data_IF_783120993779
#
_entry.id   IF_783120993779
#
_cell.length_a   1.000
_cell.length_b   1.000
_cell.length_c   1.000
_cell.angle_alpha   90.00
_cell.angle_beta   90.00
_cell.angle_gamma   90.00
#
_symmetry.space_group_name_H-M   'P 1'
#
loop_
_entity.id
_entity.type
_entity.pdbx_description
1 polymer ?
#
# COMPACT_ATOMS: atom_id res chain seq x y z
N UNK A 1 -33.27 20.09 17.72
CA UNK A 1 -32.23 19.43 16.92
C UNK A 1 -30.75 20.39 17.09
N UNK A 2 -29.90 19.82 17.05
CA UNK A 2 -28.57 20.15 18.02
C UNK A 2 -27.39 21.35 16.33
N UNK A 3 -26.83 21.87 16.25
CA UNK A 3 -25.84 22.25 15.36
C UNK A 3 -25.21 21.19 14.80
N UNK A 4 -24.67 20.32 15.77
CA UNK A 4 -23.69 19.38 15.00
C UNK A 4 -24.67 18.43 14.52
N UNK A 5 -25.69 18.12 14.21
CA UNK A 5 -26.54 17.01 13.78
C UNK A 5 -27.22 17.92 12.23
N UNK A 6 -26.83 19.05 12.39
CA UNK A 6 -27.24 19.80 10.70
C UNK A 6 -25.39 19.41 9.97
N UNK A 7 -24.28 19.82 10.56
CA UNK A 7 -23.21 19.79 9.94
C UNK A 7 -22.90 18.67 9.66
N UNK A 8 -22.76 17.38 10.46
CA UNK A 8 -23.05 16.27 9.97
C UNK A 8 -24.10 15.31 8.58
N UNK A 9 -25.04 16.26 8.58
CA UNK A 9 -26.19 16.05 7.61
C UNK A 9 -25.03 16.32 6.16
N UNK A 10 -24.65 17.98 6.17
CA UNK A 10 -23.80 18.83 4.78
C UNK A 10 -22.60 17.79 4.55
N UNK A 11 -22.02 17.53 5.55
CA UNK A 11 -20.89 16.56 5.28
C UNK A 11 -20.72 15.19 4.71
N UNK A 12 -21.65 14.92 4.80
CA UNK A 12 -22.16 13.67 4.38
C UNK A 12 -22.52 13.50 2.75
N UNK A 13 -23.78 14.64 2.64
CA UNK A 13 -24.07 15.09 1.73
C UNK A 13 -23.20 15.32 0.36
N UNK A 14 -22.28 15.95 0.64
CA UNK A 14 -20.93 16.60 0.24
C UNK A 14 -20.02 15.57 -0.07
N UNK A 15 -19.75 14.55 0.48
CA UNK A 15 -18.62 13.27 0.61
C UNK A 15 -20.09 12.54 -0.72
N UNK A 16 -21.17 12.60 -0.43
CA UNK A 16 -22.08 11.69 -1.41
C UNK A 16 -22.19 12.36 -2.72
N UNK A 17 -21.55 13.49 -3.35
CA UNK A 17 -22.14 14.06 -4.36
C UNK A 17 -20.81 14.28 -5.06
N UNK A 18 -19.64 14.38 -4.05
CA UNK A 18 -18.01 14.34 -4.91
C UNK A 18 -18.26 12.86 -5.31
N UNK A 19 -18.53 11.99 -4.19
CA UNK A 19 -17.51 10.61 -5.01
C UNK A 19 -18.78 9.86 -5.53
N UNK A 20 -19.93 10.51 -6.20
CA UNK A 20 -20.85 9.88 -7.25
C UNK A 20 -20.56 10.59 -8.72
N UNK A 21 -19.73 12.26 -8.73
CA UNK A 21 -18.77 12.51 -9.38
C UNK A 21 -17.88 12.21 -9.96
N UNK A 22 -17.07 11.65 -9.07
CA UNK A 22 -15.37 11.09 -9.07
C UNK A 22 -15.53 9.56 -9.18
N UNK A 23 -16.42 8.72 -8.22
CA UNK A 23 -16.08 7.17 -8.58
C UNK A 23 -17.20 6.66 -9.08
N UNK A 24 -18.11 7.67 -10.06
CA UNK A 24 -19.32 6.79 -10.61
C UNK A 24 -19.83 6.07 -10.02
N UNK A 25 -19.85 5.96 -8.68
CA UNK A 25 -20.29 5.17 -7.65
C UNK A 25 -21.33 6.13 -6.70
N UNK A 26 -22.17 5.42 -5.98
CA UNK A 26 -23.32 5.80 -5.48
C UNK A 26 -22.27 5.69 -4.05
N UNK A 27 -22.19 7.03 -3.05
CA UNK A 27 -21.65 6.89 -1.97
C UNK A 27 -22.09 5.71 -0.61
N UNK A 28 -23.27 5.29 -0.92
CA UNK A 28 -23.99 3.90 -0.58
C UNK A 28 -23.06 2.79 -0.07
N UNK A 29 -22.16 2.58 -1.68
CA UNK A 29 -21.51 1.77 -1.78
C UNK A 29 -19.72 1.36 -1.45
N UNK A 30 -19.60 2.65 -0.78
CA UNK A 30 -18.65 2.96 -0.18
C UNK A 30 -18.03 2.23 0.88
N UNK A 31 -16.75 1.83 0.82
CA UNK A 31 -17.26 0.48 2.13
C UNK A 31 -16.21 1.94 3.10
N UNK A 32 -16.16 1.91 4.30
CA UNK A 32 -15.94 2.96 5.19
C UNK A 32 -14.14 3.53 5.20
N UNK A 33 -13.65 2.62 4.18
CA UNK A 33 -12.47 2.98 4.29
C UNK A 33 -12.45 4.47 3.07
N UNK A 34 -13.16 4.09 2.30
CA UNK A 34 -12.89 5.05 0.92
C UNK A 34 -13.85 6.41 1.66
N UNK A 35 -14.81 6.04 2.25
CA UNK A 35 -15.39 7.44 3.19
C UNK A 35 -14.38 8.11 3.74
N UNK A 36 -13.59 7.60 4.45
CA UNK A 36 -12.42 7.42 5.19
C UNK A 36 -11.08 8.70 4.71
N UNK A 37 -11.02 8.19 3.18
CA UNK A 37 -10.18 9.02 2.60
C UNK A 37 -10.94 9.90 2.06
N UNK A 38 -12.02 9.76 1.40
CA UNK A 38 -13.10 11.31 1.20
C UNK A 38 -12.98 12.11 2.09
N UNK A 39 -13.05 11.74 3.82
CA UNK A 39 -13.31 13.01 5.03
C UNK A 39 -11.58 13.30 5.30
N UNK A 40 -10.67 12.45 4.85
CA UNK A 40 -9.07 13.05 5.15
C UNK A 40 -8.61 14.21 3.95
N UNK A 41 -9.31 14.03 2.36
CA UNK A 41 -8.77 14.64 1.93
C UNK A 41 -9.99 16.28 1.68
N UNK A 42 -11.04 16.00 2.05
CA UNK A 42 -11.67 17.19 2.49
C UNK A 42 -11.27 18.03 3.66
N UNK A 43 -10.90 17.64 5.10
CA UNK A 43 -10.45 18.03 5.60
C UNK A 43 -8.48 18.34 5.73
N UNK A 44 -7.91 18.41 3.81
CA UNK A 44 -6.50 18.67 3.82
C UNK A 44 -6.17 18.13 4.60
N UNK A 45 -6.22 16.87 5.25
CA UNK A 45 -4.41 16.60 6.49
C UNK A 45 -4.04 15.75 5.56
N UNK A 46 -2.23 15.37 5.50
CA UNK A 46 -1.58 14.59 5.21
C UNK A 46 -1.93 12.97 5.25
N UNK A 47 -1.99 12.28 4.63
CA UNK A 47 -1.97 11.17 4.84
C UNK A 47 -0.71 10.30 5.19
N UNK A 48 0.08 11.00 5.57
CA UNK A 48 2.20 10.67 5.41
C UNK A 48 1.59 9.91 7.18
N UNK A 49 1.26 8.90 7.28
CA UNK A 49 1.66 8.08 8.35
C UNK A 49 2.56 6.72 7.26
N UNK A 50 3.39 6.52 8.27
CA UNK A 50 4.56 5.35 8.05
C UNK A 50 3.96 3.95 8.16
N UNK A 51 3.28 3.29 7.89
CA UNK A 51 2.84 2.11 8.26
C UNK A 51 3.14 1.19 8.89
N UNK A 52 4.80 1.38 8.46
CA UNK A 52 5.89 0.32 8.90
C UNK A 52 6.43 0.30 10.24
N UNK A 53 6.45 1.51 10.31
CA UNK A 53 6.83 1.78 12.31
C UNK A 53 5.63 1.85 13.23
N UNK A 54 4.51 1.77 12.70
CA UNK A 54 3.37 1.11 13.41
C UNK A 54 3.21 -0.43 13.66
N UNK A 55 4.22 -1.41 12.93
CA UNK A 55 4.08 -2.19 13.01
C UNK A 55 5.22 -3.05 13.79
N UNK A 56 6.36 -2.51 13.39
CA UNK A 56 7.63 -2.43 13.89
C UNK A 56 7.62 -2.34 15.26
N UNK A 57 6.96 -1.59 15.93
CA UNK A 57 6.40 -1.34 17.27
C UNK A 57 6.06 -2.22 17.97
N UNK A 58 5.05 -3.10 17.34
CA UNK A 58 4.06 -3.88 18.50
C UNK A 58 5.47 -5.50 18.38
N UNK A 59 5.98 -5.88 17.97
CA UNK A 59 6.71 -6.68 17.70
C UNK A 59 7.58 -7.39 19.14
N UNK A 60 7.18 -8.18 19.38
CA UNK A 60 7.26 -8.66 20.95
C UNK A 60 9.27 -9.66 20.58
N UNK A 61 9.77 -9.54 21.90
CA UNK A 61 11.18 -10.05 21.78
C UNK A 61 11.34 -11.58 21.18
N UNK A 62 10.18 -12.37 21.21
CA UNK A 62 10.22 -13.31 20.56
C UNK A 62 10.15 -13.52 19.39
N UNK A 63 9.52 -12.69 18.66
CA UNK A 63 8.54 -12.25 17.26
C UNK A 63 10.40 -11.46 16.66
N UNK A 64 10.76 -10.92 17.23
CA UNK A 64 12.53 -10.45 16.60
C UNK A 64 13.73 -11.25 16.63
N UNK A 65 13.38 -12.37 17.34
CA UNK A 65 14.05 -13.39 17.21
C UNK A 65 13.71 -14.75 16.06
N UNK A 66 12.83 -14.75 16.01
CA UNK A 66 12.24 -15.49 15.27
C UNK A 66 12.92 -15.25 13.87
N UNK A 67 12.10 -13.93 13.60
CA UNK A 67 12.36 -13.08 11.84
C UNK A 67 13.77 -13.45 12.22
N UNK A 68 15.03 -13.27 12.62
CA UNK A 68 16.30 -13.02 12.44
C UNK A 68 16.83 -14.85 12.61
N UNK A 69 16.18 -15.67 12.79
CA UNK A 69 16.51 -16.89 12.16
C UNK A 69 15.81 -17.83 11.66
N UNK A 70 14.94 -16.72 10.55
CA UNK A 70 14.12 -17.27 9.35
C UNK A 70 14.81 -16.53 8.65
N UNK A 71 15.08 -15.74 8.69
CA UNK A 71 16.20 -14.63 8.00
C UNK A 71 17.56 -15.47 7.49
N UNK A 72 18.41 -15.65 8.57
CA UNK A 72 19.91 -16.32 8.85
C UNK A 72 19.33 -17.64 7.93
N UNK A 73 18.47 -18.45 8.53
CA UNK A 73 17.65 -19.94 7.59
C UNK A 73 17.58 -19.84 6.20
N UNK A 74 17.40 -18.91 6.06
CA UNK A 74 16.76 -18.39 4.21
C UNK A 74 18.26 -17.99 3.74
N UNK A 75 19.84 -17.89 3.93
CA UNK A 75 20.54 -17.16 3.84
C UNK A 75 21.19 -18.23 2.62
N UNK A 76 22.00 -18.03 1.69
CA UNK A 76 22.95 -19.36 0.87
C UNK A 76 24.04 -19.39 1.77
N UNK A 77 24.78 -18.64 2.77
CA UNK A 77 25.90 -18.89 3.24
C UNK A 77 25.86 -19.74 4.49
N UNK A 78 24.47 -19.95 5.10
CA UNK A 78 23.87 -20.83 5.71
C UNK A 78 24.02 -22.17 4.97
N UNK A 79 22.76 -22.37 4.19
CA UNK A 79 23.45 -23.38 3.67
C UNK A 79 24.61 -24.11 3.26
N UNK A 80 25.46 -23.30 2.90
CA UNK A 80 27.33 -23.78 2.39
C UNK A 80 27.82 -24.21 4.18
N UNK A 81 28.07 -23.54 4.38
CA UNK A 81 28.34 -23.87 6.20
C UNK A 81 27.85 -24.86 6.94
N UNK A 82 26.61 -24.88 6.49
CA UNK A 82 25.53 -26.29 7.27
C UNK A 82 26.10 -27.54 6.19
N UNK A 83 26.09 -27.50 5.35
CA UNK A 83 26.41 -28.58 4.27
C UNK A 83 28.23 -29.17 4.57
N UNK A 84 28.68 -27.85 4.73
CA UNK A 84 30.53 -28.24 5.57
C UNK A 84 30.86 -28.77 6.76
N UNK A 85 29.69 -28.72 7.75
CA UNK A 85 29.57 -29.19 8.91
C UNK A 85 29.37 -30.38 8.76
N UNK A 86 28.11 -30.62 8.39
CA UNK A 86 27.71 -32.10 7.96
C UNK A 86 28.92 -33.09 7.67
N UNK A 87 29.66 -32.08 6.10
CA UNK A 87 30.25 -33.31 5.52
C UNK A 87 31.50 -33.49 6.76
N UNK A 88 32.17 -32.49 7.56
CA UNK A 88 33.06 -32.26 8.20
C UNK A 88 32.65 -33.28 9.59
N UNK A 89 31.45 -33.73 10.33
CA UNK A 89 30.79 -34.17 11.39
C UNK A 89 30.80 -35.91 10.24
N UNK A 90 30.57 -36.22 9.38
CA UNK A 90 30.49 -37.45 8.81
C UNK A 90 31.51 -37.77 8.52
N UNK A 91 32.74 -37.22 8.04
CA UNK A 91 34.18 -37.49 8.02
C UNK A 91 34.99 -37.57 9.60
N UNK A 92 34.53 -37.16 10.01
CA UNK A 92 35.09 -37.36 11.66
C UNK A 92 34.88 -38.69 12.16
N UNK A 93 33.32 -38.76 11.83
CA UNK A 93 32.92 -39.98 12.18
C UNK A 93 33.89 -41.28 11.59
N UNK A 94 33.94 -40.76 10.08
CA UNK A 94 34.16 -42.32 9.48
C UNK A 94 35.68 -42.79 9.91
N UNK A 95 36.36 -41.16 9.79
CA UNK A 95 37.99 -41.98 10.32
C UNK A 95 37.99 -42.03 11.73
N UNK A 96 36.90 -42.04 12.12
CA UNK A 96 37.38 -42.76 13.97
C UNK A 96 37.31 -44.35 13.99
N UNK A 97 36.71 -44.55 13.17
CA UNK A 97 36.70 -46.26 13.22
C UNK A 97 36.06 -47.15 14.62
N UNK A 98 37.32 -47.31 15.60
CA UNK A 98 37.06 -47.60 16.07
C UNK A 98 36.86 -47.27 17.66
N UNK A 99 36.76 -45.62 17.77
CA UNK A 99 35.56 -44.91 18.73
C UNK A 99 34.75 -43.56 18.04
N UNK A 100 34.09 -44.33 16.62
CA UNK A 100 32.92 -43.74 16.30
C UNK A 100 32.14 -42.95 17.22
N UNK A 101 32.19 -41.56 17.88
CA UNK A 101 31.06 -41.38 18.82
C UNK A 101 29.37 -41.31 18.28
N UNK A 102 29.47 -41.50 16.62
CA UNK A 102 28.06 -41.56 15.83
C UNK A 102 28.57 -42.21 14.70
N UNK A 103 28.39 -43.52 14.83
CA UNK A 103 28.91 -44.84 13.34
C UNK A 103 27.61 -44.61 12.76
N UNK A 104 28.12 -44.98 11.41
CA UNK A 104 27.48 -45.49 10.21
C UNK A 104 26.08 -46.46 10.84
N UNK A 105 24.69 -45.96 10.76
CA UNK A 105 23.97 -44.87 9.63
C UNK A 105 23.76 -43.73 10.48
N UNK A 106 24.36 -42.98 11.74
CA UNK A 106 24.56 -41.72 12.23
C UNK A 106 23.05 -41.49 12.86
N UNK A 107 22.62 -42.16 13.35
CA UNK A 107 21.09 -42.08 14.33
C UNK A 107 21.38 -41.08 15.14
N UNK A 108 22.42 -40.19 15.48
CA UNK A 108 22.33 -39.14 16.73
C UNK A 108 22.59 -37.80 15.51
N UNK A 109 23.36 -37.81 14.36
CA UNK A 109 22.45 -36.67 13.73
C UNK A 109 21.51 -36.96 12.84
N UNK A 110 20.91 -38.12 12.95
CA UNK A 110 19.46 -37.68 12.06
C UNK A 110 18.46 -37.23 13.43
N UNK A 111 18.87 -38.14 14.50
CA UNK A 111 17.34 -37.10 15.54
C UNK A 111 17.81 -36.32 15.55
N UNK A 112 18.91 -34.98 15.81
CA UNK A 112 19.48 -33.82 15.90
C UNK A 112 18.50 -32.77 14.68
N UNK A 113 19.14 -33.33 13.70
CA UNK A 113 18.08 -33.16 12.21
C UNK A 113 16.65 -32.79 12.28
N UNK A 114 16.10 -34.46 12.60
CA UNK A 114 14.56 -34.15 12.72
C UNK A 114 14.00 -33.05 13.73
N UNK A 115 14.57 -33.33 14.79
CA UNK A 115 14.28 -32.09 15.67
C UNK A 115 14.57 -30.53 15.77
N UNK A 116 15.68 -30.24 14.57
CA UNK A 116 15.66 -28.80 13.99
C UNK A 116 14.34 -28.54 12.96
N UNK A 117 14.39 -29.59 12.08
CA UNK A 117 13.14 -29.58 11.16
C UNK A 117 11.83 -29.58 11.48
N UNK A 118 11.42 -30.20 12.51
CA UNK A 118 10.25 -30.17 13.42
C UNK A 118 9.79 -28.59 13.55
N UNK A 119 11.32 -27.87 14.29
CA UNK A 119 11.04 -26.68 14.73
C UNK A 119 11.05 -25.73 14.04
N UNK A 120 11.49 -26.02 12.76
CA UNK A 120 12.10 -24.72 11.61
C UNK A 120 10.65 -24.91 10.74
N UNK A 121 9.96 -25.73 10.98
CA UNK A 121 8.32 -25.54 9.93
C UNK A 121 7.68 -23.93 11.03
N UNK A 122 6.79 -24.38 12.20
CA UNK A 122 6.49 -23.54 12.94
C UNK A 122 7.28 -22.42 13.04
N UNK A 123 8.28 -22.03 12.65
CA UNK A 123 8.95 -20.79 13.21
C UNK A 123 8.84 -19.50 11.27
N UNK A 124 9.10 -20.58 10.37
CA UNK A 124 9.09 -20.14 9.07
C UNK A 124 7.72 -19.68 9.07
N UNK A 125 6.48 -20.55 9.25
CA UNK A 125 4.98 -20.33 9.38
C UNK A 125 4.74 -18.82 9.89
N UNK A 126 5.25 -18.62 11.33
CA UNK A 126 5.12 -17.73 12.04
C UNK A 126 5.74 -16.49 11.24
N UNK A 127 7.01 -16.76 10.36
CA UNK A 127 7.83 -15.69 9.99
C UNK A 127 6.67 -14.99 9.10
N UNK A 128 6.33 -16.07 7.89
CA UNK A 128 5.26 -15.83 6.23
C UNK A 128 3.87 -15.14 7.06
N UNK A 129 3.42 -15.77 8.18
CA UNK A 129 2.41 -15.28 8.76
C UNK A 129 2.27 -13.36 8.93
N UNK A 130 3.67 -13.46 9.59
CA UNK A 130 4.25 -11.83 9.61
C UNK A 130 4.00 -11.32 8.53
N UNK A 131 4.78 -11.63 7.44
CA UNK A 131 5.16 -10.99 6.36
C UNK A 131 3.63 -10.79 5.87
N UNK A 132 2.93 -11.93 5.69
CA UNK A 132 1.31 -11.73 4.96
C UNK A 132 0.81 -10.68 5.33
N UNK A 133 0.80 -10.29 6.93
CA UNK A 133 0.09 -9.34 7.26
C UNK A 133 0.87 -7.75 6.44
N UNK A 134 1.90 -8.14 7.12
CA UNK A 134 2.55 -6.41 6.52
C UNK A 134 2.56 -6.63 5.42
N UNK A 135 2.07 -7.53 4.37
CA UNK A 135 2.20 -6.95 2.76
C UNK A 135 0.61 -6.59 2.78
N UNK A 136 -0.42 -7.34 3.61
CA UNK A 136 -1.72 -6.73 3.61
C UNK A 136 -2.02 -5.66 3.50
N UNK A 137 -1.31 -5.13 5.02
CA UNK A 137 -1.24 -3.54 5.55
C UNK A 137 -0.44 -2.61 4.23
N UNK A 138 0.29 -3.35 3.79
CA UNK A 138 0.78 -1.99 2.80
C UNK A 138 0.01 -2.08 1.71
N UNK A 139 -0.47 -3.12 1.26
CA UNK A 139 -1.73 -3.23 -0.16
C UNK A 139 -2.36 -2.30 0.61
N UNK A 140 -3.10 -2.23 1.49
CA UNK A 140 -4.29 -1.37 2.14
C UNK A 140 -4.00 0.07 1.85
N UNK A 141 -2.88 0.11 2.24
CA UNK A 141 -2.81 1.55 2.45
C UNK A 141 -1.78 2.22 1.29
N UNK A 142 -1.74 1.39 -0.19
CA UNK A 142 -1.18 1.80 -1.13
C UNK A 142 -2.70 2.10 -2.14
N UNK A 143 -3.32 1.42 -1.49
CA UNK A 143 -4.86 1.61 -2.29
C UNK A 143 -5.55 2.87 -1.58
N UNK A 144 -5.22 3.36 -0.38
CA UNK A 144 -5.60 4.31 0.08
C UNK A 144 -5.00 5.63 -0.44
N UNK A 145 -3.74 5.20 -0.99
CA UNK A 145 -3.27 6.47 -1.71
C UNK A 145 -3.12 7.05 -2.55
N UNK A 146 -3.38 5.54 -3.40
CA UNK A 146 -3.83 5.74 -5.41
C UNK A 146 -5.52 6.14 -5.44
N UNK A 147 -6.28 5.63 -4.52
CA UNK A 147 -7.39 6.11 -4.08
C UNK A 147 -7.72 7.90 -3.97
N UNK A 148 -6.76 7.77 -3.10
CA UNK A 148 -6.95 9.85 -2.55
C UNK A 148 -6.03 10.38 -4.34
N UNK A 149 -5.14 10.04 -4.92
CA UNK A 149 -4.18 10.41 -6.10
C UNK A 149 -5.35 10.61 -7.29
N UNK A 150 -6.24 9.38 -7.38
CA UNK A 150 -7.15 9.40 -8.59
C UNK A 150 -8.61 10.66 -8.05
N UNK A 151 -8.95 11.18 -6.78
CA UNK A 151 -9.74 12.00 -6.13
C UNK A 151 -8.99 13.45 -6.89
N UNK A 152 -7.81 13.38 -6.65
CA UNK A 152 -7.19 14.77 -6.58
C UNK A 152 -7.19 15.14 -8.52
N UNK A 153 -6.87 14.08 -8.70
CA UNK A 153 -6.52 14.14 -10.58
C UNK A 153 -8.16 14.48 -10.83
N UNK A 154 -9.24 13.85 -10.62
CA UNK A 154 -10.27 14.62 -10.89
C UNK A 154 -10.65 15.39 -10.69
N UNK A 155 -10.43 15.92 -9.18
CA UNK A 155 -10.40 17.25 -9.21
C UNK A 155 -9.84 18.78 -9.69
N UNK A 156 -8.72 18.09 -9.73
CA UNK A 156 -8.08 19.04 -10.89
C UNK A 156 -8.40 19.11 -12.69
N UNK A 157 -8.89 18.01 -13.01
CA UNK A 157 -9.69 17.88 -14.46
C UNK A 157 -10.82 18.84 -14.32
N UNK A 158 -11.85 18.46 -12.98
CA UNK A 158 -12.84 19.68 -13.46
C UNK A 158 -12.67 21.05 -13.04
N UNK A 159 -11.54 21.12 -12.37
CA UNK A 159 -10.63 23.10 -12.44
C UNK A 159 -10.39 23.48 -13.95
N UNK A 160 -9.26 22.66 -14.37
CA UNK A 160 -8.98 22.80 -15.79
C UNK A 160 -10.67 23.09 -16.79
N UNK A 161 -11.13 22.04 -17.00
CA UNK A 161 -12.62 22.58 -17.37
C UNK A 161 -13.60 23.90 -17.73
N UNK A 162 -13.39 23.94 -15.96
CA UNK A 162 -14.02 24.77 -15.74
C UNK A 162 -13.31 26.52 -16.20
N UNK A 163 -12.13 26.51 -16.29
CA UNK A 163 -11.42 27.47 -16.79
C UNK A 163 -11.49 27.80 -18.43
N UNK A 164 -11.35 26.25 -18.89
CA UNK A 164 -11.36 26.31 -20.12
C UNK A 164 -12.71 26.82 -21.10
N UNK A 165 -14.05 26.72 -20.37
CA UNK A 165 -15.28 27.12 -20.42
C UNK A 165 -15.45 28.60 -20.37
N UNK A 166 -15.02 29.14 -18.68
CA UNK A 166 -14.33 30.47 -18.79
C UNK A 166 -14.02 31.44 -20.34
N UNK A 167 -12.83 30.53 -20.24
CA UNK A 167 -12.16 31.21 -21.41
C UNK A 167 -12.09 31.09 -22.61
N UNK A 168 -12.99 29.92 -23.13
CA UNK A 168 -13.91 29.72 -24.32
C UNK A 168 -15.09 30.78 -24.25
N UNK A 169 -16.09 30.51 -23.50
CA UNK A 169 -16.94 31.77 -23.45
C UNK A 169 -16.41 33.44 -23.60
N UNK A 170 -15.20 33.85 -23.12
CA UNK A 170 -14.42 34.96 -23.58
C UNK A 170 -13.95 35.31 -25.06
N UNK A 171 -13.65 34.14 -25.48
CA UNK A 171 -13.32 34.52 -26.95
C UNK A 171 -14.36 34.57 -27.64
N UNK A 172 -15.09 33.82 -27.72
CA UNK A 172 -16.58 34.20 -28.45
C UNK A 172 -17.16 35.44 -28.15
N UNK A 173 -17.35 35.72 -26.62
CA UNK A 173 -17.79 37.27 -26.87
C UNK A 173 -16.84 38.27 -27.36
N UNK A 174 -15.55 38.53 -27.18
CA UNK A 174 -14.09 38.85 -28.11
C UNK A 174 -14.87 39.26 -29.65
N UNK A 175 -15.07 37.61 -30.17
CA UNK A 175 -15.17 37.74 -31.64
C UNK A 175 -16.78 38.02 -31.77
N UNK A 176 -17.36 38.06 -30.96
CA UNK A 176 -18.72 38.43 -31.07
C UNK A 176 -18.82 40.18 -31.20
N UNK A 177 -18.42 40.91 -30.89
CA UNK A 177 -17.89 41.99 -30.56
C UNK A 177 -17.33 42.51 -31.71
N UNK A 178 -16.25 41.86 -32.71
CA UNK A 178 -15.52 42.07 -33.72
C UNK A 178 -16.30 42.43 -34.53
N UNK A 179 -17.60 40.95 -34.61
CA UNK A 179 -18.33 41.04 -36.00
C UNK A 179 -19.27 41.82 -35.87
N UNK A 180 -19.56 42.50 -34.73
CA UNK A 180 -20.38 43.89 -34.88
C UNK A 180 -19.74 44.96 -35.10
N UNK A 181 -18.18 45.16 -34.51
CA UNK A 181 -17.91 46.41 -35.23
C UNK A 181 -17.22 46.45 -36.68
N UNK A 182 -17.41 44.84 -37.25
CA UNK A 182 -17.31 45.12 -38.79
C UNK A 182 -18.18 45.17 -39.29
N UNK A 183 -20.04 44.96 -38.85
CA UNK A 183 -20.92 45.37 -39.59
C UNK A 183 -21.42 46.83 -39.30
N UNK A 184 -20.97 47.56 -38.31
CA UNK A 184 -20.96 48.57 -38.36
C UNK A 184 -20.43 49.34 -38.95
N UNK A 185 -19.00 49.09 -39.34
CA UNK A 185 -18.10 49.69 -40.30
C UNK A 185 -18.67 49.46 -41.99
N UNK A 186 -19.69 48.48 -42.41
CA UNK A 186 -19.68 47.87 -43.04
C UNK A 186 -20.64 49.46 -43.88
N UNK A 187 -21.89 48.93 -42.31
CA UNK A 187 -23.12 49.60 -42.87
C UNK A 187 -22.64 51.48 -43.17
N UNK A 188 -22.19 51.98 -42.42
CA UNK A 188 -21.38 52.82 -42.29
C UNK A 188 -20.79 53.85 -43.64
N UNK A 189 -19.88 52.77 -44.63
CA UNK A 189 -19.32 52.73 -45.87
C UNK A 189 -20.44 52.70 -46.97
N UNK A 190 -21.69 52.05 -46.43
CA UNK A 190 -22.83 52.03 -47.56
C UNK A 190 -23.46 53.57 -47.75
N UNK A 191 -23.31 54.32 -47.02
CA UNK A 191 -24.01 55.66 -46.70
C UNK A 191 -23.44 56.63 -47.24
#
# INVERSE_FOLDING_TARGET
MSRETEENIDERQEIADRASRYLGRPAALLTDRERAVFRRHLARRAITRDPNRSFDEKLTSGQRLADKVAEFGGSWTFIMTFALVLALWVGANVLATTRAFDPYPFIFLNLILSMLAAVQAPVIMMSQNRHSIKDRVDATHDYEVNLKAEIEIMALHDKVDQMRDIELKSLIDKQQQQIELLAGLLINRSK
#
